data_IF_874976309723
#
_entry.id   IF_874976309723
#
_cell.length_a   1.000
_cell.length_b   1.000
_cell.length_c   1.000
_cell.angle_alpha   90.00
_cell.angle_beta   90.00
_cell.angle_gamma   90.00
#
_symmetry.space_group_name_H-M   'P 1'
#
loop_
_entity.id
_entity.type
_entity.pdbx_description
1 polymer ?
#
# COMPACT_ATOMS: atom_id res chain seq x y z
N UNK A 1 -10.68 19.67 -6.14
CA UNK A 1 -11.37 18.59 -5.53
C UNK A 1 -11.62 18.92 -3.99
N UNK A 2 -12.33 18.46 -3.57
CA UNK A 2 -13.18 18.91 -2.18
C UNK A 2 -12.90 17.56 -1.19
N UNK A 3 -12.26 16.40 -2.13
CA UNK A 3 -11.64 15.06 -0.69
C UNK A 3 -10.94 14.77 0.16
N UNK A 4 -10.88 14.09 0.43
CA UNK A 4 -9.07 13.52 1.47
C UNK A 4 -8.27 12.92 0.41
N UNK A 5 -7.05 13.03 -0.13
CA UNK A 5 -6.54 12.60 -0.60
C UNK A 5 -5.49 11.67 0.38
N UNK A 6 -5.42 10.19 0.28
CA UNK A 6 -4.31 9.63 1.42
C UNK A 6 -3.14 8.84 0.16
N UNK A 7 -2.34 9.06 0.35
CA UNK A 7 -0.74 8.52 -0.41
C UNK A 7 -0.20 7.76 0.31
N UNK A 8 0.15 6.59 -0.92
CA UNK A 8 1.31 6.02 0.06
C UNK A 8 2.48 7.08 -0.10
N UNK A 9 4.07 6.41 0.65
CA UNK A 9 5.10 6.91 0.68
C UNK A 9 5.80 6.77 -0.83
N UNK A 10 5.40 5.89 -1.55
CA UNK A 10 6.01 6.22 -2.93
C UNK A 10 5.63 6.84 -3.83
N UNK A 11 4.24 7.24 -3.45
CA UNK A 11 3.62 8.01 -4.72
C UNK A 11 3.58 9.62 -4.50
N UNK A 12 4.36 9.94 -3.18
CA UNK A 12 4.10 11.23 -2.51
C UNK A 12 5.45 11.94 -3.19
N UNK A 13 6.01 11.81 -3.44
CA UNK A 13 6.73 12.83 -4.70
C UNK A 13 6.60 13.03 -6.15
N UNK A 14 5.66 11.61 -6.94
CA UNK A 14 5.15 11.98 -7.65
C UNK A 14 4.18 13.43 -7.86
N UNK A 15 3.13 12.76 -6.80
CA UNK A 15 2.08 13.62 -6.88
C UNK A 15 2.33 15.55 -6.41
N UNK A 16 3.52 15.23 -5.61
CA UNK A 16 3.58 17.04 -5.20
C UNK A 16 4.31 17.27 -6.77
N UNK A 17 5.06 16.68 -7.62
CA UNK A 17 5.59 17.23 -9.06
C UNK A 17 4.23 17.86 -9.72
N UNK A 18 3.31 17.16 -9.42
CA UNK A 18 2.16 17.52 -10.07
C UNK A 18 1.34 18.89 -9.45
N UNK A 19 1.87 19.06 -8.30
CA UNK A 19 0.91 19.89 -7.27
C UNK A 19 -0.32 19.30 -6.96
N UNK A 20 -0.25 18.30 -6.55
CA UNK A 20 -1.27 17.80 -5.98
C UNK A 20 -0.15 17.33 -4.39
N UNK A 21 -1.17 17.92 -3.11
CA UNK A 21 -0.55 17.93 -2.04
C UNK A 21 -1.64 16.83 -1.15
N UNK A 22 -1.24 15.49 -1.10
CA UNK A 22 -1.85 14.66 -0.44
C UNK A 22 -2.20 15.17 1.32
N UNK A 23 -3.57 14.83 1.79
CA UNK A 23 -3.63 15.26 3.01
C UNK A 23 -3.10 14.44 4.18
N UNK A 24 -2.63 12.92 4.18
CA UNK A 24 -2.05 11.80 4.60
C UNK A 24 -1.28 11.20 3.84
N UNK A 25 -0.24 10.97 3.77
CA UNK A 25 0.71 9.99 3.59
C UNK A 25 1.13 8.74 4.62
N UNK A 26 1.03 7.94 3.83
CA UNK A 26 1.01 6.32 4.86
C UNK A 26 2.64 5.59 4.59
N UNK A 27 3.00 5.20 5.48
CA UNK A 27 4.09 4.50 5.62
C UNK A 27 4.44 3.07 6.63
N UNK A 28 4.66 1.96 5.82
CA UNK A 28 4.39 0.34 6.64
C UNK A 28 5.85 -0.33 6.54
N UNK A 29 6.67 -0.05 5.54
CA UNK A 29 7.53 -0.72 5.40
C UNK A 29 9.18 -0.96 5.78
N UNK A 30 9.72 -1.43 6.91
CA UNK A 30 10.19 -1.15 7.46
C UNK A 30 12.16 -1.04 6.78
N UNK A 31 11.97 -0.78 5.37
CA UNK A 31 13.71 -0.70 4.72
C UNK A 31 14.09 0.84 5.28
N UNK A 32 15.43 0.30 5.68
CA UNK A 32 16.09 1.40 6.50
C UNK A 32 16.67 2.88 5.20
N UNK A 33 16.81 2.48 4.11
CA UNK A 33 16.87 3.46 3.05
C UNK A 33 15.93 3.74 2.46
N UNK A 34 15.64 2.63 1.85
CA UNK A 34 14.45 3.28 0.89
C UNK A 34 13.40 3.74 0.99
N UNK A 35 12.28 3.82 1.73
CA UNK A 35 11.12 4.07 2.26
C UNK A 35 11.65 6.06 2.79
N UNK A 36 12.54 6.17 3.84
CA UNK A 36 13.55 7.38 4.11
C UNK A 36 13.91 8.05 2.95
N UNK A 37 14.14 7.57 1.43
CA UNK A 37 14.23 8.01 -0.05
C UNK A 37 13.06 8.92 -0.13
N UNK A 38 11.57 8.13 0.14
CA UNK A 38 10.66 8.79 -0.50
C UNK A 38 10.34 10.47 -0.12
N UNK A 39 10.70 10.76 0.89
CA UNK A 39 10.62 11.63 1.86
C UNK A 39 11.83 12.94 1.95
N UNK A 40 12.75 12.60 1.28
CA UNK A 40 13.76 13.39 0.89
C UNK A 40 13.94 14.88 -0.22
N UNK A 41 13.00 14.29 -1.03
CA UNK A 41 12.40 15.19 -2.18
C UNK A 41 12.11 16.81 -1.63
N UNK A 42 12.60 18.21 -1.94
CA UNK A 42 12.21 19.18 -1.38
C UNK A 42 10.90 19.47 -1.47
N UNK A 43 10.43 19.12 -2.56
CA UNK A 43 8.63 19.36 -2.51
C UNK A 43 8.22 19.28 -1.05
N UNK A 44 8.46 17.73 -0.08
CA UNK A 44 7.83 17.24 0.67
C UNK A 44 8.68 18.24 1.91
N UNK A 45 9.75 19.08 2.00
CA UNK A 45 9.48 19.69 2.80
C UNK A 45 8.75 20.90 2.81
N UNK A 46 9.03 21.44 1.82
CA UNK A 46 7.96 23.04 0.69
C UNK A 46 6.73 22.56 1.66
N UNK A 47 6.03 21.25 1.79
CA UNK A 47 4.77 21.17 1.90
C UNK A 47 4.72 20.16 3.45
N UNK A 48 5.33 20.23 4.40
CA UNK A 48 5.67 19.63 5.12
C UNK A 48 4.49 19.67 5.85
N UNK A 49 3.90 21.27 6.07
CA UNK A 49 2.59 21.81 7.20
C UNK A 49 1.71 21.35 6.52
N UNK A 50 1.61 20.88 5.23
CA UNK A 50 -0.17 20.38 4.79
C UNK A 50 -0.09 18.60 4.82
N UNK A 51 0.77 17.83 5.25
CA UNK A 51 0.98 17.00 4.78
C UNK A 51 0.95 15.84 6.25
N UNK A 52 0.04 14.96 6.44
CA UNK A 52 0.17 14.20 7.68
C UNK A 52 0.74 12.91 7.46
N UNK A 53 1.97 12.76 7.83
CA UNK A 53 2.33 11.43 7.89
C UNK A 53 2.08 10.60 9.23
N UNK A 54 1.42 8.99 8.34
CA UNK A 54 0.49 7.98 9.67
C UNK A 54 1.84 7.09 9.16
N UNK A 55 2.61 5.94 10.31
CA UNK A 55 3.43 5.68 10.12
C UNK A 55 2.94 3.90 11.14
N UNK A 56 3.12 3.30 10.64
CA UNK A 56 2.65 2.03 11.07
C UNK A 56 4.23 1.48 12.48
N UNK A 57 4.36 0.55 13.10
CA UNK A 57 5.08 0.30 14.50
C UNK A 57 6.48 -0.59 13.82
N UNK A 58 6.35 -0.44 12.73
CA UNK A 58 7.53 -1.62 12.17
C UNK A 58 8.20 -0.84 11.01
N UNK A 59 8.15 0.47 10.96
CA UNK A 59 8.81 1.55 10.19
C UNK A 59 10.59 1.56 10.67
N UNK A 60 11.64 1.93 9.62
CA UNK A 60 12.87 2.02 10.23
C UNK A 60 13.10 3.48 11.44
N UNK A 61 14.13 3.56 11.96
CA UNK A 61 14.29 4.49 12.81
C UNK A 61 14.77 5.62 12.27
N UNK A 62 15.58 4.83 10.61
CA UNK A 62 15.59 6.25 9.86
C UNK A 62 14.84 6.81 9.18
N UNK A 63 13.50 6.84 9.32
CA UNK A 63 12.68 7.33 8.68
C UNK A 63 12.21 8.31 10.15
N UNK A 64 11.89 8.02 11.06
CA UNK A 64 11.30 8.52 11.78
C UNK A 64 12.08 9.83 12.47
N UNK A 65 13.44 9.60 12.52
CA UNK A 65 14.44 10.60 12.28
C UNK A 65 14.66 11.50 11.49
N UNK A 66 14.38 11.38 10.48
CA UNK A 66 14.13 12.12 9.06
C UNK A 66 12.87 12.86 9.24
N UNK A 67 11.67 12.42 9.41
CA UNK A 67 10.42 12.95 9.51
C UNK A 67 10.39 14.28 10.60
N UNK A 68 11.18 13.76 11.74
CA UNK A 68 11.31 14.73 12.26
C UNK A 68 12.00 15.41 12.48
N UNK A 69 13.26 15.50 11.48
CA UNK A 69 14.34 16.44 11.11
C UNK A 69 13.38 17.51 9.89
N UNK A 70 12.27 16.94 9.02
CA UNK A 70 11.76 17.56 8.18
C UNK A 70 10.39 18.24 9.04
N UNK A 71 10.14 18.19 9.99
CA UNK A 71 9.29 18.80 10.75
C UNK A 71 7.70 18.07 10.66
N UNK A 72 7.22 17.44 10.28
CA UNK A 72 6.56 16.64 9.40
C UNK A 72 5.62 15.77 10.69
N UNK A 73 4.18 16.59 10.61
CA UNK A 73 3.20 16.54 11.41
C UNK A 73 2.89 14.56 11.30
N UNK A 74 3.81 13.47 12.49
CA UNK A 74 3.47 11.95 12.60
C UNK A 74 2.74 11.60 13.44
N UNK A 75 2.08 10.66 13.24
CA UNK A 75 0.73 9.89 13.69
C UNK A 75 1.55 8.13 13.70
N UNK A 76 0.94 7.43 14.81
CA UNK A 76 1.12 6.21 14.92
C UNK A 76 0.32 5.23 14.83
N UNK A 77 0.33 3.96 13.62
CA UNK A 77 -0.53 2.75 14.60
C UNK A 77 0.27 1.68 14.69
N UNK A 78 -0.61 0.31 15.56
CA UNK A 78 -0.12 -0.91 15.26
C UNK A 78 -0.27 -1.69 14.02
N UNK A 79 0.79 -2.04 13.25
CA UNK A 79 0.21 -2.37 12.39
C UNK A 79 0.25 -3.99 11.94
N UNK A 80 -1.23 -4.50 11.83
CA UNK A 80 -1.30 -6.06 11.79
C UNK A 80 -1.46 -6.61 10.31
N UNK A 81 -1.12 -7.75 9.73
CA UNK A 81 -1.88 -8.25 8.44
C UNK A 81 -3.00 -9.35 9.17
N UNK A 82 -2.87 -9.72 10.16
CA UNK A 82 -4.29 -10.71 10.91
C UNK A 82 -4.85 -9.09 11.46
N UNK A 83 -6.55 -9.79 11.72
CA UNK A 83 -7.25 -9.27 12.18
C UNK A 83 -7.03 -9.40 13.96
N UNK A 84 -7.34 -10.72 14.11
CA UNK A 84 -7.10 -11.33 15.20
C UNK A 84 -5.65 -10.59 15.89
N UNK A 85 -5.13 -10.89 15.83
CA UNK A 85 -4.00 -10.30 16.30
C UNK A 85 -3.83 -8.87 16.33
N UNK A 86 -4.50 -7.81 15.74
CA UNK A 86 -4.48 -6.83 15.78
C UNK A 86 -5.35 -6.39 17.17
N UNK A 87 -6.57 -6.86 16.98
CA UNK A 87 -7.44 -7.05 18.81
C UNK A 87 -6.69 -7.71 19.71
N UNK A 88 -6.08 -8.68 19.61
CA UNK A 88 -5.40 -9.03 20.51
C UNK A 88 -4.14 -7.77 21.64
N UNK A 89 -4.14 -7.64 20.18
CA UNK A 89 -2.40 -6.78 20.80
C UNK A 89 -2.80 -5.54 21.52
N UNK A 90 -4.36 -4.56 20.73
CA UNK A 90 -4.85 -3.88 21.04
C UNK A 90 -5.75 -3.96 22.94
N UNK A 91 -6.08 -5.32 23.00
CA UNK A 91 -6.68 -5.40 24.46
C UNK A 91 -5.84 -6.04 25.06
N UNK A 92 -4.23 -6.56 25.08
CA UNK A 92 -3.58 -7.04 25.91
C UNK A 92 -1.86 -6.61 26.10
N UNK A 93 -2.11 -5.61 24.88
CA UNK A 93 -0.59 -5.00 25.10
C UNK A 93 -0.69 -3.30 24.50
N UNK A 94 -1.59 -2.59 24.72
CA UNK A 94 -1.52 -1.32 24.19
C UNK A 94 -1.46 -0.02 25.67
N UNK A 95 -1.03 0.06 26.15
CA UNK A 95 -0.32 0.60 27.37
C UNK A 95 -0.43 2.37 26.71
N UNK A 96 -0.01 2.38 25.45
CA UNK A 96 0.39 3.73 24.94
C UNK A 96 -0.91 4.17 24.22
N UNK A 97 -2.05 3.75 24.06
CA UNK A 97 -3.14 3.68 23.30
C UNK A 97 -3.26 3.71 21.44
N UNK A 98 -2.31 3.15 21.37
CA UNK A 98 -2.15 2.73 19.62
C UNK A 98 -3.31 1.97 19.18
N UNK A 99 -3.70 2.76 17.81
CA UNK A 99 -4.68 2.13 16.81
C UNK A 99 -4.15 1.46 16.68
N UNK A 100 -4.90 -0.25 16.75
CA UNK A 100 -4.38 -1.15 15.59
C UNK A 100 -4.99 -1.42 14.07
N UNK A 101 -4.66 -0.95 13.06
CA UNK A 101 -4.55 -1.38 11.88
C UNK A 101 -4.36 -2.51 11.31
N UNK A 102 -5.49 -2.92 10.64
CA UNK A 102 -5.18 -4.21 9.60
C UNK A 102 -4.34 -3.62 8.39
N UNK A 103 -3.01 -3.70 8.31
CA UNK A 103 -2.44 -3.46 6.92
C UNK A 103 -2.61 -4.66 5.75
N UNK A 104 -3.00 -5.82 6.06
CA UNK A 104 -2.80 -6.96 5.07
C UNK A 104 -1.51 -7.14 4.06
N UNK A 105 -0.27 -6.67 4.68
CA UNK A 105 1.04 -6.37 4.17
C UNK A 105 1.04 -5.78 3.50
N UNK A 106 0.62 -4.58 2.77
CA UNK A 106 1.31 -3.56 1.95
C UNK A 106 0.44 -2.45 2.49
N UNK A 107 0.95 -1.01 1.73
CA UNK A 107 0.89 0.46 2.28
C UNK A 107 -0.32 0.43 2.12
N UNK A 108 -0.70 0.29 0.66
CA UNK A 108 -1.98 0.51 -0.37
C UNK A 108 -3.01 -0.06 1.03
N UNK A 109 -3.43 -0.99 0.91
CA UNK A 109 -4.50 -1.82 1.85
C UNK A 109 -4.27 -0.87 3.06
N UNK A 110 -3.69 -0.66 3.54
CA UNK A 110 -3.53 0.11 5.14
C UNK A 110 -3.97 1.40 4.64
N UNK A 111 -3.38 2.07 4.07
CA UNK A 111 -4.01 3.27 3.52
C UNK A 111 -5.45 3.12 3.08
N UNK A 112 -6.06 2.41 2.43
CA UNK A 112 -7.54 2.04 2.08
C UNK A 112 -8.18 1.53 3.78
N UNK A 113 -7.85 1.09 4.44
CA UNK A 113 -7.87 0.76 5.80
C UNK A 113 -8.11 2.38 6.61
N UNK A 114 -7.20 2.51 6.53
CA UNK A 114 -7.03 4.12 7.44
C UNK A 114 -7.99 4.96 6.75
N UNK A 115 -8.46 4.69 5.99
CA UNK A 115 -9.23 6.10 5.13
C UNK A 115 -10.85 5.58 5.45
N UNK A 116 -11.36 4.82 6.07
CA UNK A 116 -12.79 4.66 6.17
C UNK A 116 -12.38 4.02 8.03
N UNK A 117 -11.70 3.04 8.18
CA UNK A 117 -12.12 3.24 9.67
C UNK A 117 -11.71 4.08 10.56
N UNK A 118 -10.79 4.95 10.55
CA UNK A 118 -10.48 6.02 11.12
C UNK A 118 -10.76 7.31 10.70
N UNK A 119 -10.32 7.17 9.34
CA UNK A 119 -11.14 9.18 9.07
C UNK A 119 -12.87 8.80 8.33
N UNK A 120 -12.89 7.81 8.61
CA UNK A 120 -14.90 7.32 7.82
C UNK A 120 -15.00 8.14 6.76
N UNK A 121 -14.18 8.01 5.48
CA UNK A 121 -14.12 8.61 4.23
C UNK A 121 -15.43 7.53 3.58
N UNK A 122 -16.52 8.25 3.35
CA UNK A 122 -17.17 7.60 2.08
C UNK A 122 -17.97 8.80 1.18
N UNK A 123 -18.01 8.52 0.03
CA UNK A 123 -17.35 7.83 -0.40
C UNK A 123 -15.73 7.30 -0.92
N UNK A 124 -15.48 6.52 -1.53
CA UNK A 124 -14.10 6.27 -1.93
C UNK A 124 -13.31 5.70 -2.73
N UNK A 125 -12.67 5.96 -3.47
CA UNK A 125 -11.83 5.90 -5.17
C UNK A 125 -10.43 5.39 -4.65
N UNK A 126 -10.63 4.25 -5.19
CA UNK A 126 -9.15 3.67 -5.22
C UNK A 126 -8.21 3.68 -6.88
N UNK A 127 -7.22 4.20 -6.55
CA UNK A 127 -6.40 4.06 -7.40
C UNK A 127 -4.84 4.01 -7.81
N UNK A 128 -4.70 3.05 -8.59
CA UNK A 128 -3.34 2.49 -9.10
C UNK A 128 -3.38 1.43 -7.80
N UNK A 129 -4.62 0.75 -7.62
CA UNK A 129 -4.46 -0.86 -6.93
C UNK A 129 -4.52 -2.07 -7.74
N UNK A 130 -3.31 -1.83 -8.62
CA UNK A 130 -2.85 -2.50 -9.69
C UNK A 130 -2.65 -3.94 -9.13
N UNK A 131 -2.09 -4.38 -7.88
CA UNK A 131 -1.67 -5.66 -7.56
C UNK A 131 -1.49 -6.63 -8.80
N UNK A 132 -0.77 -6.08 -9.38
CA UNK A 132 0.49 -6.69 -10.85
C UNK A 132 0.90 -5.55 -11.92
N UNK A 133 1.15 -6.22 -12.70
CA UNK A 133 2.04 -5.46 -13.92
C UNK A 133 1.39 -5.76 -15.22
N UNK A 134 1.73 -4.16 -15.81
CA UNK A 134 1.15 -4.45 -16.97
C UNK A 134 1.60 -5.66 -18.19
N UNK A 135 0.58 -6.16 -19.13
CA UNK A 135 1.51 -7.30 -20.47
C UNK A 135 2.57 -6.00 -20.82
N UNK A 136 3.51 -7.12 -20.94
CA UNK A 136 4.87 -7.14 -21.54
C UNK A 136 6.03 -6.12 -20.47
N UNK A 137 5.84 -6.07 -19.12
CA UNK A 137 6.46 -5.92 -18.60
C UNK A 137 7.75 -6.51 -18.58
N UNK A 138 8.92 -6.46 -17.91
CA UNK A 138 10.29 -6.99 -18.24
C UNK A 138 10.31 -7.18 -16.59
N UNK A 139 10.12 -8.78 -16.63
CA UNK A 139 10.01 -9.56 -15.60
C UNK A 139 10.97 -9.03 -14.42
N UNK A 140 12.61 -8.68 -15.15
CA UNK A 140 13.32 -8.63 -14.21
C UNK A 140 13.54 -6.93 -13.58
N UNK A 141 12.27 -6.18 -13.93
CA UNK A 141 12.61 -5.00 -13.73
C UNK A 141 11.35 -5.04 -12.64
N UNK A 142 10.98 -6.31 -12.47
CA UNK A 142 10.10 -6.73 -10.99
C UNK A 142 10.56 -6.15 -9.33
N UNK A 143 9.46 -5.74 -8.68
CA UNK A 143 10.23 -5.45 -7.74
C UNK A 143 10.38 -6.98 -6.35
N UNK A 144 9.85 -7.93 -7.35
CA UNK A 144 9.80 -9.24 -6.45
C UNK A 144 10.33 -9.95 -7.24
N UNK A 145 11.33 -10.15 -8.53
CA UNK A 145 11.78 -11.15 -9.40
C UNK A 145 12.54 -11.86 -8.55
N UNK A 146 13.62 -11.30 -7.78
CA UNK A 146 14.62 -12.00 -7.02
C UNK A 146 14.38 -13.36 -6.27
N UNK A 147 13.18 -12.88 -5.29
CA UNK A 147 12.12 -13.95 -4.92
C UNK A 147 11.35 -15.13 -6.01
N UNK A 148 11.10 -14.85 -7.04
CA UNK A 148 10.14 -15.43 -8.02
C UNK A 148 11.28 -16.31 -8.71
N UNK A 149 12.50 -15.66 -8.84
CA UNK A 149 13.59 -16.79 -9.16
C UNK A 149 14.14 -17.56 -8.46
N UNK A 150 14.12 -17.48 -7.36
CA UNK A 150 14.46 -18.58 -6.03
C UNK A 150 13.20 -19.66 -6.28
N UNK A 151 12.12 -19.41 -6.14
CA UNK A 151 10.93 -20.07 -6.05
C UNK A 151 10.69 -21.32 -7.64
N UNK A 152 11.58 -20.62 -8.20
CA UNK A 152 11.69 -20.96 -10.02
C UNK A 152 13.23 -21.84 -10.21
N UNK A 153 13.42 -22.61 -9.35
CA UNK A 153 14.53 -23.33 -9.17
C UNK A 153 16.11 -22.27 -9.52
N UNK A 154 16.07 -20.99 -9.72
CA UNK A 154 17.09 -19.97 -10.05
C UNK A 154 17.19 -19.76 -11.17
N UNK A 155 16.65 -20.21 -12.29
CA UNK A 155 16.72 -20.19 -13.34
C UNK A 155 15.52 -19.77 -14.33
N UNK A 156 16.03 -18.18 -15.27
CA UNK A 156 15.20 -17.80 -16.15
C UNK A 156 13.87 -18.72 -17.28
N UNK A 157 15.05 -19.70 -17.50
CA UNK A 157 13.78 -20.84 -18.24
C UNK A 157 12.86 -21.51 -17.58
N UNK A 158 12.99 -21.42 -15.91
CA UNK A 158 12.16 -21.92 -15.18
C UNK A 158 11.14 -21.31 -14.86
N UNK A 159 11.35 -19.88 -14.63
CA UNK A 159 10.99 -18.66 -14.28
C UNK A 159 9.76 -18.15 -15.61
N UNK A 160 10.37 -18.70 -16.47
CA UNK A 160 9.43 -18.41 -17.93
C UNK A 160 8.30 -19.41 -17.75
N UNK A 161 8.51 -21.08 -17.81
CA UNK A 161 7.87 -22.45 -17.57
C UNK A 161 7.22 -22.49 -16.45
N UNK A 162 7.20 -21.91 -15.26
CA UNK A 162 6.35 -22.36 -13.72
C UNK A 162 5.01 -20.78 -13.74
N UNK A 163 4.66 -21.34 -13.35
CA UNK A 163 3.50 -20.78 -12.78
C UNK A 163 3.73 -19.40 -11.87
N UNK A 164 5.05 -19.13 -11.54
CA UNK A 164 5.10 -18.62 -10.79
C UNK A 164 4.48 -17.14 -11.16
N UNK A 165 4.78 -16.50 -12.14
CA UNK A 165 4.00 -15.21 -12.89
C UNK A 165 2.45 -15.88 -13.71
N UNK A 166 1.68 -15.38 -12.71
CA UNK A 166 0.01 -15.92 -13.58
C UNK A 166 -0.23 -14.77 -14.14
N UNK A 167 -1.02 -15.05 -14.93
CA UNK A 167 -1.27 -13.71 -16.22
C UNK A 167 -3.12 -13.76 -15.67
N UNK A 168 -3.87 -12.66 -15.59
CA UNK A 168 -4.95 -12.52 -15.17
C UNK A 168 -5.98 -11.68 -16.56
N UNK A 169 -6.63 -11.79 -16.85
CA UNK A 169 -7.38 -11.07 -17.85
C UNK A 169 -8.61 -10.45 -16.96
N UNK A 170 -8.32 -8.69 -17.42
CA UNK A 170 -9.28 -7.94 -16.89
C UNK A 170 -10.59 -7.94 -17.47
N UNK A 171 -11.68 -8.30 -17.07
CA UNK A 171 -12.88 -8.38 -18.05
C UNK A 171 -13.32 -6.53 -18.67
N UNK A 172 -13.37 -6.11 -17.59
CA UNK A 172 -13.69 -4.51 -17.80
C UNK A 172 -13.11 -3.95 -18.82
N UNK A 173 -11.38 -3.81 -19.02
CA UNK A 173 -10.54 -3.08 -19.80
C UNK A 173 -10.07 -3.94 -20.83
N UNK A 174 -10.66 -4.98 -20.88
CA UNK A 174 -9.79 -6.15 -21.96
C UNK A 174 -8.96 -6.43 -22.19
N UNK A 175 -7.75 -5.97 -20.92
CA UNK A 175 -6.15 -6.08 -20.69
C UNK A 175 -5.50 -7.50 -20.18
N UNK A 176 -4.82 -7.52 -20.14
CA UNK A 176 -3.82 -8.74 -19.07
C UNK A 176 -3.02 -8.10 -18.51
N UNK A 177 -2.65 -8.52 -17.26
CA UNK A 177 -2.09 -8.33 -16.03
C UNK A 177 -1.19 -10.02 -16.13
N UNK A 178 0.13 -9.13 -15.25
CA UNK A 178 1.26 -10.68 -14.45
C UNK A 178 0.78 -10.43 -13.77
N UNK A 179 0.83 -11.46 -12.70
CA UNK A 179 0.96 -11.20 -11.15
C UNK A 179 1.43 -12.18 -10.14
N UNK A 180 2.53 -11.96 -9.73
CA UNK A 180 3.40 -12.85 -8.26
C UNK A 180 2.96 -12.96 -7.29
N UNK A 181 3.99 -14.10 -6.61
CA UNK A 181 3.33 -14.75 -5.64
C UNK A 181 2.92 -13.61 -4.47
N UNK A 182 3.61 -12.64 -4.38
CA UNK A 182 3.52 -11.41 -3.36
C UNK A 182 1.87 -10.84 -3.87
N UNK A 183 2.02 -10.40 -5.14
CA UNK A 183 0.87 -9.54 -5.15
C UNK A 183 -0.71 -10.34 -5.44
N UNK A 184 -0.14 -11.32 -5.47
CA UNK A 184 -1.13 -12.44 -5.50
C UNK A 184 -1.76 -12.70 -3.99
N UNK A 185 -0.62 -12.45 -2.99
CA UNK A 185 -1.16 -12.68 -1.85
C UNK A 185 -1.45 -11.28 -0.82
N UNK A 186 -1.21 -10.14 -1.53
CA UNK A 186 -1.96 -8.20 -1.18
C UNK A 186 -3.51 -8.75 -1.44
N UNK A 187 -3.41 -9.36 -2.85
CA UNK A 187 -4.47 -8.84 -3.50
C UNK A 187 -5.92 -10.03 -3.06
N UNK A 188 -5.35 -10.88 -2.44
CA UNK A 188 -6.04 -11.86 -1.73
C UNK A 188 -6.73 -11.42 -0.38
N UNK A 189 -5.79 -11.01 0.32
CA UNK A 189 -5.80 -10.21 1.54
C UNK A 189 -6.75 -8.86 1.47
N UNK A 190 -6.36 -8.00 0.77
CA UNK A 190 -7.33 -6.58 0.18
C UNK A 190 -8.82 -7.57 -0.33
N UNK A 191 -8.68 -8.17 -1.23
CA UNK A 191 -10.25 -9.19 -1.27
C UNK A 191 -11.11 -9.86 0.05
N UNK A 192 -10.72 -10.48 0.92
CA UNK A 192 -10.72 -10.73 2.47
C UNK A 192 -11.29 -9.71 3.03
N UNK A 193 -10.32 -8.29 3.33
CA UNK A 193 -10.63 -7.38 3.95
C UNK A 193 -12.02 -6.41 3.30
N UNK A 194 -12.26 -6.14 2.21
CA UNK A 194 -12.94 -6.12 1.33
C UNK A 194 -14.53 -6.48 1.36
N UNK A 195 -14.50 -7.89 1.73
CA UNK A 195 -15.69 -8.57 1.83
C UNK A 195 -15.97 -9.01 3.66
N UNK A 196 -14.98 -8.77 3.99
CA UNK A 196 -15.37 -9.23 5.79
C UNK A 196 -15.38 -8.30 6.73
N UNK A 197 -14.43 -6.99 6.49
CA UNK A 197 -14.21 -5.86 7.18
C UNK A 197 -14.87 -4.61 7.01
N UNK A 198 -15.13 -4.44 5.46
CA UNK A 198 -16.03 -3.19 5.12
C UNK A 198 -17.18 -2.93 5.84
N UNK A 199 -17.38 -1.89 6.30
CA UNK A 199 -18.87 -1.71 6.67
C UNK A 199 -19.76 -1.54 5.64
N UNK A 200 -21.13 -2.06 5.48
CA UNK A 200 -22.21 -2.19 4.28
C UNK A 200 -22.27 -1.27 3.66
N UNK A 201 -22.26 0.00 4.19
CA UNK A 201 -22.84 1.31 3.96
C UNK A 201 -21.66 1.94 3.29
N UNK A 202 -20.43 1.68 3.44
CA UNK A 202 -18.97 2.33 3.16
C UNK A 202 -19.24 1.87 1.23
N UNK A 203 -19.19 2.94 0.93
CA UNK A 203 -19.02 2.77 -0.87
C UNK A 203 -17.87 2.53 -1.49
N UNK A 204 -17.45 1.91 -2.10
CA UNK A 204 -15.49 1.88 -2.55
C UNK A 204 -15.61 1.60 -4.26
N UNK A 205 -15.55 2.60 -5.13
CA UNK A 205 -14.98 2.67 -6.55
C UNK A 205 -13.53 2.29 -6.96
N UNK A 206 -13.50 1.26 -7.53
CA UNK A 206 -12.49 1.03 -8.14
C UNK A 206 -11.74 1.91 -9.54
N UNK A 207 -10.79 2.92 -9.36
CA UNK A 207 -10.54 3.62 -10.30
C UNK A 207 -9.68 3.70 -11.30
N UNK A 208 -8.81 2.07 -11.00
CA UNK A 208 -7.34 1.91 -11.28
C UNK A 208 -7.61 1.40 -12.66
N UNK A 209 -6.65 1.21 -14.01
CA UNK A 209 -7.11 1.47 -15.33
C UNK A 209 -6.68 0.26 -15.38
N UNK A 210 -7.17 -0.71 -15.25
CA UNK A 210 -6.35 -2.28 -15.38
C UNK A 210 -5.88 -2.87 -14.23
N UNK A 211 -4.75 -3.62 -14.21
CA UNK A 211 -4.67 -4.44 -13.05
C UNK A 211 -4.82 -5.83 -12.78
N UNK A 212 -5.16 -6.15 -11.83
CA UNK A 212 -6.17 -7.44 -11.18
C UNK A 212 -7.20 -7.26 -10.38
N UNK A 213 -7.48 -5.97 -9.71
CA UNK A 213 -8.63 -5.69 -9.07
C UNK A 213 -10.07 -5.69 -10.20
N UNK A 214 -10.62 -6.58 -10.59
CA UNK A 214 -12.09 -6.29 -10.55
C UNK A 214 -13.07 -7.49 -10.22
N UNK A 215 -13.97 -6.83 -10.18
CA UNK A 215 -14.97 -7.53 -9.06
C UNK A 215 -16.73 -7.37 -9.79
N UNK A 216 -17.48 -7.62 -8.79
CA UNK A 216 -18.86 -7.50 -9.27
C UNK A 216 -19.20 -6.14 -8.65
#
# INVERSE_FOLDING_TARGET
FKGVIIATDKMLEPLLKKDIIPNYCLSLDAHPTLVPAFYRHSLVKKNADKIKVIIGTFVSPNLTKLLKKLKLDTYWFAASADRKLVLQTISERNPSGLIGLRSCGNTGTASWVFSWAILKCNPQALIGFDFGYPEGVNLEETPYYSGALVLADKTVSALTASPVYQTIYHPVWRTRAKIDPVFSTYRTQFLSALRNDLPPEIKVFNSTMGGTLFGE
#
